data_IF_921537542277
#
_entry.id   IF_921537542277
#
_cell.length_a   1.000
_cell.length_b   1.000
_cell.length_c   1.000
_cell.angle_alpha   90.00
_cell.angle_beta   90.00
_cell.angle_gamma   90.00
#
_symmetry.space_group_name_H-M   'P 1'
#
loop_
_entity.id
_entity.type
_entity.pdbx_description
1 polymer ?
#
# COMPACT_ATOMS: atom_id res chain seq x y z
N UNK A 1 21.18 24.23 -21.74
CA UNK A 1 19.36 23.84 -20.79
C UNK A 1 18.85 22.49 -20.66
N UNK A 2 18.83 21.93 -19.71
CA UNK A 2 18.63 20.68 -19.15
C UNK A 2 18.19 20.25 -18.12
N UNK A 3 16.65 20.30 -18.13
CA UNK A 3 15.60 20.36 -16.93
C UNK A 3 15.45 19.34 -16.15
N UNK A 4 16.15 19.44 -15.43
CA UNK A 4 16.45 18.23 -14.26
C UNK A 4 15.53 18.92 -13.11
N UNK A 5 14.51 18.58 -13.06
CA UNK A 5 13.17 18.79 -12.18
C UNK A 5 13.45 17.19 -11.38
N UNK A 6 14.63 16.66 -10.92
CA UNK A 6 14.21 15.87 -9.73
C UNK A 6 14.58 16.40 -8.36
N UNK A 7 13.35 17.39 -8.20
CA UNK A 7 12.94 17.44 -6.99
C UNK A 7 11.76 17.59 -6.19
N UNK A 8 10.85 16.65 -6.71
CA UNK A 8 9.39 16.05 -6.37
C UNK A 8 9.22 15.02 -5.42
N UNK A 9 10.58 14.20 -5.15
CA UNK A 9 10.07 13.26 -4.34
C UNK A 9 10.25 13.33 -2.92
N UNK A 10 9.81 14.63 -2.02
CA UNK A 10 9.83 15.15 -0.90
C UNK A 10 8.93 16.38 -0.77
N UNK A 11 8.23 16.40 -1.36
CA UNK A 11 6.58 17.49 -1.10
C UNK A 11 5.81 16.51 0.01
N UNK A 12 5.83 17.40 0.83
CA UNK A 12 4.53 17.06 1.80
C UNK A 12 3.75 16.78 1.20
N UNK A 13 2.92 15.44 1.29
CA UNK A 13 1.50 15.04 0.72
C UNK A 13 0.71 16.00 0.79
N UNK A 14 -0.23 16.86 -0.23
CA UNK A 14 -0.92 17.88 -0.09
C UNK A 14 -2.28 17.60 0.12
N UNK A 15 -3.22 17.91 1.11
CA UNK A 15 -4.88 17.87 1.42
C UNK A 15 -4.95 16.91 0.41
N UNK A 16 -4.90 17.91 -1.06
CA UNK A 16 -5.40 16.92 -2.47
C UNK A 16 -4.70 15.73 -2.63
N UNK A 17 -3.60 15.37 -2.85
CA UNK A 17 -3.20 14.20 -2.36
C UNK A 17 -3.40 13.05 -1.60
N UNK A 18 -3.35 13.26 -0.55
CA UNK A 18 -4.32 12.72 0.80
C UNK A 18 -5.40 12.09 0.18
N UNK A 19 -6.58 12.88 -0.18
CA UNK A 19 -7.89 12.40 -0.54
C UNK A 19 -7.47 11.57 -2.29
N UNK A 20 -6.84 12.09 -3.04
CA UNK A 20 -6.52 10.90 -4.40
C UNK A 20 -5.89 9.72 -4.19
N UNK A 21 -5.08 9.81 -2.79
CA UNK A 21 -4.50 8.30 -2.49
C UNK A 21 -5.90 7.46 -1.20
N UNK A 22 -7.08 8.36 -1.00
CA UNK A 22 -7.60 7.51 -0.56
C UNK A 22 -9.18 6.64 -1.09
N UNK A 23 -9.30 8.01 -2.97
CA UNK A 23 -9.84 7.21 -3.70
C UNK A 23 -8.84 6.22 -4.47
N UNK A 24 -7.92 5.96 -4.40
CA UNK A 24 -7.45 5.26 -5.33
C UNK A 24 -7.10 3.76 -4.46
N UNK A 25 -7.45 3.98 -2.63
CA UNK A 25 -7.57 3.02 -1.82
C UNK A 25 -8.89 2.55 -2.18
N UNK A 26 -9.66 2.77 -2.10
CA UNK A 26 -10.89 2.62 -1.86
C UNK A 26 -11.77 1.82 -3.32
N UNK A 27 -10.89 2.66 -4.45
CA UNK A 27 -11.55 1.70 -5.91
C UNK A 27 -10.45 0.27 -5.79
N UNK A 28 -9.26 0.41 -5.29
CA UNK A 28 -8.42 -1.10 -5.25
C UNK A 28 -9.77 -2.01 -4.38
N UNK A 29 -9.77 -1.36 -2.77
CA UNK A 29 -10.71 -2.35 -1.78
C UNK A 29 -11.66 -3.07 -3.03
N UNK A 30 -12.86 -1.99 -3.52
CA UNK A 30 -13.72 -2.56 -4.07
C UNK A 30 -13.53 -3.34 -4.94
N UNK A 31 -12.30 -2.95 -6.00
CA UNK A 31 -12.07 -4.24 -7.32
C UNK A 31 -11.57 -5.83 -6.31
N UNK A 32 -10.70 -5.61 -5.60
CA UNK A 32 -10.08 -6.84 -4.87
C UNK A 32 -10.79 -7.49 -4.02
N UNK A 33 -12.35 -6.69 -3.54
CA UNK A 33 -13.68 -7.25 -2.48
C UNK A 33 -12.34 -7.35 -1.14
N UNK A 34 -11.35 -6.33 -0.77
CA UNK A 34 -10.96 -6.57 0.45
C UNK A 34 -11.94 -5.26 1.62
N UNK A 35 -11.93 -6.16 3.01
CA UNK A 35 -12.51 -5.46 3.68
C UNK A 35 -12.15 -4.36 4.18
N UNK A 36 -12.46 -3.07 4.26
CA UNK A 36 -12.13 -1.45 4.65
C UNK A 36 -11.43 -1.56 6.06
N UNK A 37 -9.99 -1.53 6.61
CA UNK A 37 -10.01 -1.52 7.74
C UNK A 37 -9.03 -3.24 7.65
N UNK A 38 -9.38 -3.67 7.07
CA UNK A 38 -8.30 -5.09 7.55
C UNK A 38 -6.88 -4.52 7.08
N UNK A 39 -6.10 -5.54 7.38
CA UNK A 39 -4.66 -5.69 7.59
C UNK A 39 -4.30 -5.70 6.26
N UNK A 40 -4.73 -5.99 5.57
CA UNK A 40 -4.67 -5.91 3.81
C UNK A 40 -5.07 -4.95 3.68
N UNK A 41 -5.87 -3.93 3.74
CA UNK A 41 -6.16 -2.59 3.17
C UNK A 41 -5.11 -1.91 3.46
N UNK A 42 -4.93 -2.07 4.87
CA UNK A 42 -3.77 -0.62 5.74
C UNK A 42 -2.66 -0.99 5.13
N UNK A 43 -2.02 -2.35 4.49
CA UNK A 43 -0.64 -2.65 3.52
C UNK A 43 -1.06 -2.10 2.33
N UNK A 44 -2.18 -2.10 1.78
CA UNK A 44 -2.38 -1.37 0.42
C UNK A 44 -2.54 -0.10 0.42
N UNK A 45 -3.00 0.76 1.66
CA UNK A 45 -3.10 2.37 1.86
C UNK A 45 -1.33 2.36 1.64
N UNK A 46 -0.82 1.67 2.63
CA UNK A 46 0.54 2.34 3.14
C UNK A 46 1.98 2.37 1.54
N UNK A 47 1.40 1.07 0.85
CA UNK A 47 2.07 1.01 -0.59
C UNK A 47 1.52 1.91 -1.52
N UNK A 48 0.31 2.48 -1.69
CA UNK A 48 -0.23 3.39 -2.29
C UNK A 48 0.25 4.66 -2.13
N UNK A 49 0.18 4.87 -1.32
CA UNK A 49 0.86 6.51 -0.28
C UNK A 49 2.08 6.46 -0.75
N UNK A 50 3.29 5.54 -0.77
CA UNK A 50 4.42 5.53 -0.69
C UNK A 50 4.83 5.88 -2.24
N UNK A 51 4.13 4.88 -3.37
CA UNK A 51 4.71 4.94 -4.30
C UNK A 51 3.93 6.42 -5.47
N UNK A 52 2.84 6.71 -4.48
CA UNK A 52 2.54 8.22 -4.60
C UNK A 52 3.66 8.79 -4.61
N UNK A 53 4.37 8.84 -3.62
CA UNK A 53 5.24 9.78 -3.33
C UNK A 53 7.09 9.66 -3.64
N UNK A 54 6.81 8.71 -4.39
CA UNK A 54 7.89 8.57 -5.55
C UNK A 54 7.25 8.53 -6.80
N UNK A 55 6.17 9.42 -6.78
CA UNK A 55 6.08 10.27 -8.19
C UNK A 55 4.79 9.14 -9.10
N UNK A 56 4.56 7.96 -8.28
CA UNK A 56 3.61 7.11 -8.98
C UNK A 56 2.30 7.72 -9.28
N UNK A 57 1.73 8.54 -10.45
CA UNK A 57 0.35 9.40 -10.04
C UNK A 57 -0.69 8.40 -11.09
N UNK A 58 -0.11 7.50 -11.94
CA UNK A 58 -1.31 6.76 -12.85
C UNK A 58 -1.68 5.72 -11.81
N UNK A 59 -2.91 5.58 -12.15
CA UNK A 59 -4.24 4.77 -11.03
C UNK A 59 -3.41 3.17 -12.07
N UNK A 60 -3.65 3.28 -13.18
CA UNK A 60 -3.07 1.11 -13.69
C UNK A 60 -1.41 0.84 -13.30
N UNK A 61 -0.40 2.19 -13.44
CA UNK A 61 0.33 1.44 -12.90
C UNK A 61 0.86 1.44 -11.06
N UNK A 62 -0.14 1.97 -10.82
CA UNK A 62 -0.22 1.82 -9.05
C UNK A 62 -0.84 0.75 -9.12
N UNK A 63 -2.26 0.21 -9.54
CA UNK A 63 -2.77 -1.07 -9.40
C UNK A 63 -1.69 -2.18 -9.73
N UNK A 64 -1.04 -2.21 -10.70
CA UNK A 64 -0.18 -3.44 -11.22
C UNK A 64 1.35 -3.84 -10.21
N UNK A 65 1.72 -2.40 -9.66
CA UNK A 65 2.39 -2.04 -8.47
C UNK A 65 2.18 -2.39 -6.96
N UNK A 66 1.33 -2.66 -6.85
CA UNK A 66 0.15 -2.68 -5.81
C UNK A 66 -0.37 -4.45 -5.73
N UNK A 67 -0.34 -4.61 -6.75
CA UNK A 67 -0.95 -6.38 -7.62
C UNK A 67 0.39 -7.14 -7.34
N UNK A 68 1.71 -6.35 -8.03
CA UNK A 68 2.82 -6.83 -7.94
C UNK A 68 3.36 -7.03 -6.34
N UNK A 69 3.44 -6.12 -5.56
CA UNK A 69 3.71 -5.98 -4.13
C UNK A 69 2.58 -6.93 -3.10
N UNK A 70 1.59 -7.24 -3.30
CA UNK A 70 0.84 -8.08 -2.88
C UNK A 70 1.24 -9.63 -3.11
N UNK A 71 1.42 -9.60 -3.74
CA UNK A 71 1.63 -11.15 -4.93
C UNK A 71 3.38 -11.35 -3.89
N UNK A 72 3.95 -10.64 -3.92
CA UNK A 72 5.14 -10.99 -2.94
C UNK A 72 5.11 -11.44 -1.76
N UNK A 73 4.17 -10.81 -1.23
CA UNK A 73 4.18 -10.94 0.47
C UNK A 73 3.24 -12.43 1.06
N UNK A 74 2.97 -13.71 -0.23
CA UNK A 74 2.16 -14.70 -0.18
C UNK A 74 3.32 -15.46 0.31
N UNK A 75 4.70 -15.14 0.40
CA UNK A 75 6.05 -15.56 0.69
C UNK A 75 6.22 -15.81 1.60
N UNK A 76 5.91 -14.51 2.71
CA UNK A 76 6.30 -14.56 4.00
C UNK A 76 5.15 -14.92 5.74
N UNK A 77 4.79 -15.87 5.05
CA UNK A 77 3.51 -15.83 5.94
C UNK A 77 3.48 -17.17 6.86
N UNK A 78 4.34 -18.00 6.55
CA UNK A 78 4.78 -19.17 6.51
C UNK A 78 5.69 -19.76 7.84
N UNK A 79 5.10 -18.86 9.36
CA UNK A 79 5.40 -19.48 10.81
C UNK A 79 4.87 -18.11 11.83
N UNK A 80 3.56 -18.98 12.21
CA UNK A 80 3.84 -18.59 13.70
C UNK A 80 2.46 -18.87 14.26
N UNK A 81 2.85 -20.75 14.24
CA UNK A 81 1.78 -21.76 15.02
C UNK A 81 1.44 -21.61 16.28
N UNK A 82 0.29 -21.50 16.90
CA UNK A 82 -0.23 -22.12 18.18
C UNK A 82 0.03 -21.58 19.53
N UNK A 83 -0.62 -21.29 20.20
CA UNK A 83 -0.50 -20.56 21.69
C UNK A 83 0.05 -21.93 22.78
N UNK A 84 0.68 -21.71 23.75
CA UNK A 84 0.90 -22.55 24.57
C UNK A 84 0.55 -22.19 25.80
N UNK A 85 -0.79 -22.33 26.44
CA UNK A 85 -1.28 -22.11 27.74
C UNK A 85 -0.25 -23.15 28.17
N UNK A 86 0.44 -23.01 29.11
CA UNK A 86 1.24 -23.68 30.04
C UNK A 86 0.33 -23.65 31.47
N UNK A 87 -0.65 -24.62 31.70
CA UNK A 87 -0.83 -25.45 32.78
C UNK A 87 0.33 -25.93 33.71
N UNK A 88 0.51 -25.27 34.57
CA UNK A 88 1.82 -25.58 35.69
C UNK A 88 0.92 -25.75 37.07
N UNK A 89 1.19 -26.89 37.35
CA UNK A 89 0.32 -27.55 39.06
C UNK A 89 1.01 -26.37 40.21
#
# INVERSE_FOLDING_TARGET
MSRRYFSRHNEPLDCDDLRRCRLVLDAICAEFGIEQGSEEATRIAAITIELYQQGVRNIGQLKHLVDAARGLDLSEHAISEGPPTQTSA
#
